data_IF_586236916300
#
_entry.id   IF_586236916300
#
_cell.length_a   1.000
_cell.length_b   1.000
_cell.length_c   1.000
_cell.angle_alpha   90.00
_cell.angle_beta   90.00
_cell.angle_gamma   90.00
#
_symmetry.space_group_name_H-M   'P 1'
#
loop_
_entity.id
_entity.type
_entity.pdbx_description
1 polymer ?
#
# COMPACT_ATOMS: atom_id res chain seq x y z
N UNK A 1 -46.18 3.32 46.67
CA UNK A 1 -45.11 3.57 47.68
C UNK A 1 -44.26 4.54 47.45
N UNK A 2 -44.21 5.63 48.05
CA UNK A 2 -43.67 6.74 47.87
C UNK A 2 -41.79 6.39 48.17
N UNK A 3 -41.03 6.11 47.07
CA UNK A 3 -39.70 4.97 47.00
C UNK A 3 -38.72 6.54 47.24
N UNK A 4 -38.71 7.98 47.25
CA UNK A 4 -38.36 9.15 47.00
C UNK A 4 -37.16 8.86 48.32
N UNK A 5 -37.64 8.67 49.57
CA UNK A 5 -36.67 8.97 50.53
C UNK A 5 -35.79 7.78 50.48
N UNK A 6 -36.40 6.91 49.95
CA UNK A 6 -35.02 5.73 50.13
C UNK A 6 -34.18 5.88 49.08
N UNK A 7 -34.62 6.22 47.86
CA UNK A 7 -33.43 6.49 47.27
C UNK A 7 -32.45 7.83 47.10
N UNK A 8 -32.96 9.28 48.31
CA UNK A 8 -32.25 9.99 48.79
C UNK A 8 -31.45 9.51 49.36
N UNK A 9 -31.70 8.70 50.83
CA UNK A 9 -30.83 7.75 51.78
C UNK A 9 -29.74 7.64 50.30
N UNK A 10 -29.92 6.43 49.90
CA UNK A 10 -29.12 6.40 49.35
C UNK A 10 -27.92 7.10 48.18
N UNK A 11 -28.57 7.99 47.54
CA UNK A 11 -27.76 9.10 47.22
C UNK A 11 -26.90 10.04 48.00
N UNK A 12 -27.26 10.02 49.11
CA UNK A 12 -26.25 10.64 50.54
C UNK A 12 -25.49 9.63 50.81
N UNK A 13 -25.23 8.32 50.72
CA UNK A 13 -24.39 7.43 50.83
C UNK A 13 -22.91 7.92 49.82
N UNK A 14 -23.11 8.12 48.44
CA UNK A 14 -22.44 8.57 47.24
C UNK A 14 -22.10 9.82 47.56
N UNK A 15 -20.48 10.10 46.93
CA UNK A 15 -19.88 11.29 46.52
C UNK A 15 -20.72 11.80 45.05
N UNK A 16 -20.47 13.25 45.36
CA UNK A 16 -20.79 13.95 43.87
C UNK A 16 -20.50 13.58 42.50
N UNK A 17 -20.59 13.49 41.69
CA UNK A 17 -20.52 12.64 40.45
C UNK A 17 -20.70 13.97 39.61
N UNK A 18 -21.57 14.94 40.11
CA UNK A 18 -21.72 16.22 38.97
C UNK A 18 -20.81 17.13 38.91
N UNK A 19 -19.28 17.20 38.34
CA UNK A 19 -18.70 18.34 37.94
C UNK A 19 -19.11 19.52 37.23
N UNK A 20 -19.32 20.57 38.45
CA UNK A 20 -19.79 22.34 38.07
C UNK A 20 -19.03 23.23 37.82
N UNK A 21 -18.95 24.02 37.53
CA UNK A 21 -17.89 25.39 37.08
C UNK A 21 -17.27 25.44 35.65
N UNK A 22 -17.58 24.17 34.81
CA UNK A 22 -16.74 24.81 33.45
C UNK A 22 -17.59 25.18 32.55
N UNK A 23 -17.37 26.51 32.01
CA UNK A 23 -18.16 27.24 31.08
C UNK A 23 -18.31 27.43 29.89
N UNK A 24 -17.24 26.24 29.20
CA UNK A 24 -17.08 25.75 27.91
C UNK A 24 -17.47 24.57 28.15
N UNK A 25 -18.54 23.51 27.32
CA UNK A 25 -18.65 22.05 27.51
C UNK A 25 -17.57 21.02 27.08
N UNK A 26 -17.63 20.27 28.01
CA UNK A 26 -16.00 19.08 27.21
C UNK A 26 -16.35 18.59 25.75
N UNK A 27 -15.64 18.41 25.04
CA UNK A 27 -15.83 17.70 23.66
C UNK A 27 -15.15 16.25 23.98
N UNK A 28 -16.25 15.17 23.96
CA UNK A 28 -15.34 13.65 23.40
C UNK A 28 -14.97 13.45 22.61
N UNK A 29 -14.33 12.27 22.52
CA UNK A 29 -13.78 10.81 21.59
C UNK A 29 -14.07 9.92 22.31
N UNK A 30 -15.23 9.68 22.57
CA UNK A 30 -15.46 8.35 23.34
C UNK A 30 -14.94 6.69 22.50
N UNK A 31 -14.48 6.97 21.04
CA UNK A 31 -14.09 5.82 20.37
C UNK A 31 -12.58 5.49 21.01
N UNK A 32 -11.78 6.58 21.06
CA UNK A 32 -10.48 7.03 21.56
C UNK A 32 -10.29 6.92 22.91
N UNK A 33 -11.67 7.17 23.71
CA UNK A 33 -11.54 7.65 25.51
C UNK A 33 -10.97 8.37 26.03
N UNK A 34 -11.33 9.64 25.48
CA UNK A 34 -10.70 10.97 25.33
C UNK A 34 -11.62 12.15 25.50
N UNK A 35 -11.18 13.04 26.27
CA UNK A 35 -11.91 14.39 26.43
C UNK A 35 -11.05 15.65 26.31
N UNK A 36 -11.35 16.28 25.47
CA UNK A 36 -10.97 17.71 24.96
C UNK A 36 -11.84 18.56 25.97
N UNK A 37 -10.61 19.25 26.77
CA UNK A 37 -11.07 20.57 27.72
C UNK A 37 -10.78 21.73 27.33
N UNK A 38 -11.83 22.48 26.63
CA UNK A 38 -11.12 24.26 26.11
C UNK A 38 -11.13 25.29 26.92
N UNK A 39 -11.17 24.84 28.44
CA UNK A 39 -11.34 25.66 29.48
C UNK A 39 -10.03 26.39 29.76
N UNK A 40 -9.82 27.43 29.86
CA UNK A 40 -8.70 28.25 30.52
C UNK A 40 -8.17 27.77 31.50
N UNK A 41 -6.15 27.76 31.58
CA UNK A 41 -6.36 27.12 32.58
C UNK A 41 -5.91 28.73 34.11
N UNK A 42 -6.04 28.44 34.87
CA UNK A 42 -5.43 29.52 36.22
C UNK A 42 -3.91 29.47 36.25
N UNK A 43 -3.20 30.27 35.40
CA UNK A 43 -1.86 30.00 35.57
C UNK A 43 -1.55 30.84 37.10
N UNK A 44 -2.28 31.37 38.18
CA UNK A 44 -1.64 31.82 39.36
C UNK A 44 -1.63 30.62 40.16
N UNK A 45 -2.79 29.62 40.03
CA UNK A 45 -3.46 28.54 40.98
C UNK A 45 -2.28 27.60 40.41
N UNK A 46 -1.97 27.44 39.40
CA UNK A 46 -1.20 26.40 38.60
C UNK A 46 0.42 26.62 39.09
N UNK A 47 0.51 27.89 38.81
CA UNK A 47 2.24 28.32 39.89
C UNK A 47 2.62 27.77 41.37
N UNK A 48 1.00 28.18 41.99
CA UNK A 48 1.26 28.02 43.34
C UNK A 48 1.40 26.60 44.22
N UNK A 49 0.42 25.61 43.30
CA UNK A 49 0.44 24.42 43.91
C UNK A 49 0.00 23.77 42.35
N UNK A 50 1.23 23.29 41.65
CA UNK A 50 1.25 22.79 40.08
C UNK A 50 0.31 20.96 40.41
N UNK A 51 0.94 20.33 41.28
CA UNK A 51 0.47 18.94 41.15
C UNK A 51 -1.05 18.81 41.68
N UNK A 52 -1.13 19.43 42.79
CA UNK A 52 -2.82 19.56 43.47
C UNK A 52 -3.71 20.25 42.25
N UNK A 53 -3.52 20.71 41.77
CA UNK A 53 -4.34 22.14 40.59
C UNK A 53 -4.19 20.94 39.26
N UNK A 54 -3.21 20.38 38.92
CA UNK A 54 -3.31 19.40 38.07
C UNK A 54 -4.28 17.91 38.30
N UNK A 55 -4.30 17.39 39.45
CA UNK A 55 -4.79 16.58 40.14
C UNK A 55 -6.30 16.76 39.95
N UNK A 56 -6.63 18.00 40.43
CA UNK A 56 -7.90 18.02 40.54
C UNK A 56 -8.58 18.67 39.51
N UNK A 57 -8.05 18.91 38.39
CA UNK A 57 -8.56 19.18 37.04
C UNK A 57 -8.85 17.36 36.05
N UNK A 58 -7.66 17.44 35.67
CA UNK A 58 -7.75 15.68 36.20
C UNK A 58 -8.91 15.11 36.07
N UNK A 59 -9.10 14.59 37.40
CA UNK A 59 -10.71 13.91 38.22
C UNK A 59 -11.22 14.85 37.24
N UNK A 60 -11.53 15.72 37.35
CA UNK A 60 -13.06 16.49 36.94
C UNK A 60 -13.00 16.28 35.34
N UNK A 61 -12.20 16.52 34.57
CA UNK A 61 -12.11 15.91 33.37
C UNK A 61 -12.38 13.93 32.81
N UNK A 62 -12.11 13.44 34.29
CA UNK A 62 -12.08 11.56 34.26
C UNK A 62 -13.40 11.63 34.39
N UNK A 63 -14.34 12.01 35.74
CA UNK A 63 -14.91 11.98 35.96
C UNK A 63 -16.52 12.37 35.00
N UNK A 64 -16.12 13.35 33.73
CA UNK A 64 -17.16 13.36 32.82
C UNK A 64 -16.79 12.64 32.01
N UNK A 65 -15.93 12.16 31.51
CA UNK A 65 -15.82 11.11 30.83
C UNK A 65 -16.13 10.27 30.98
N UNK A 66 -15.91 9.38 32.17
CA UNK A 66 -16.45 7.91 32.66
C UNK A 66 -18.15 8.15 32.66
N UNK A 67 -18.37 9.36 33.04
CA UNK A 67 -20.31 9.56 32.78
C UNK A 67 -20.80 9.21 31.67
N UNK A 68 -19.96 10.02 30.60
CA UNK A 68 -20.25 9.67 29.23
C UNK A 68 -19.81 8.04 28.86
N UNK A 69 -18.89 7.44 28.82
CA UNK A 69 -18.97 6.38 28.94
C UNK A 69 -20.02 5.39 29.56
N UNK A 70 -20.68 5.43 30.53
CA UNK A 70 -21.44 4.78 31.34
C UNK A 70 -22.97 4.83 31.14
N UNK A 71 -22.89 5.97 30.05
CA UNK A 71 -24.28 6.05 29.34
C UNK A 71 -24.25 5.21 28.34
N UNK A 72 -22.89 4.49 27.69
CA UNK A 72 -22.80 3.67 26.82
C UNK A 72 -23.73 2.40 26.90
N UNK A 73 -24.32 1.85 25.92
CA UNK A 73 -24.96 0.42 25.43
C UNK A 73 -23.55 -0.11 26.12
N UNK A 74 -24.13 -1.19 27.37
CA UNK A 74 -23.27 -2.25 27.95
C UNK A 74 -23.96 -3.79 27.18
N UNK A 75 -23.10 -4.86 26.93
CA UNK A 75 -23.67 -6.04 26.70
C UNK A 75 -23.04 -6.64 27.45
N UNK A 76 -23.66 -7.97 28.38
CA UNK A 76 -23.12 -8.91 29.06
C UNK A 76 -23.06 -10.13 28.14
N UNK A 77 -21.86 -10.83 28.81
CA UNK A 77 -21.72 -12.16 28.06
C UNK A 77 -20.78 -12.70 28.98
N UNK A 78 -20.34 -14.02 29.33
CA UNK A 78 -19.58 -15.15 30.06
C UNK A 78 -18.15 -14.40 30.60
N UNK A 79 -17.89 -13.79 29.04
CA UNK A 79 -16.34 -12.56 29.41
C UNK A 79 -16.66 -11.65 30.11
N UNK A 80 -17.83 -11.37 30.81
CA UNK A 80 -18.34 -9.85 31.49
C UNK A 80 -18.93 -8.98 30.64
N UNK A 81 -19.39 -7.79 31.80
CA UNK A 81 -19.79 -6.68 31.20
C UNK A 81 -18.95 -5.44 29.87
N UNK A 82 -19.25 -5.41 28.91
CA UNK A 82 -18.61 -4.72 27.85
C UNK A 82 -19.45 -3.07 27.65
N UNK A 83 -19.11 -2.50 27.55
CA UNK A 83 -19.47 -1.03 26.60
C UNK A 83 -18.92 -0.99 25.23
N UNK A 84 -20.41 -0.75 24.36
CA UNK A 84 -20.29 -0.48 22.62
C UNK A 84 -19.37 1.36 22.87
N UNK A 85 -18.20 1.09 22.08
CA UNK A 85 -17.86 2.26 21.99
C UNK A 85 -18.38 2.44 20.53
N UNK A 86 -18.33 3.91 20.17
CA UNK A 86 -18.60 4.67 18.92
C UNK A 86 -17.56 4.33 17.62
N UNK A 87 -17.08 4.95 16.69
CA UNK A 87 -16.37 5.07 16.07
C UNK A 87 -15.37 5.91 15.74
N UNK A 88 -14.23 5.82 16.21
CA UNK A 88 -13.73 7.20 16.46
C UNK A 88 -13.66 8.65 15.70
N UNK A 89 -13.77 9.70 16.24
CA UNK A 89 -14.04 10.98 15.68
C UNK A 89 -12.37 11.59 14.85
N UNK A 90 -11.56 11.48 15.68
CA UNK A 90 -10.44 11.72 15.58
C UNK A 90 -9.75 11.44 14.34
N UNK A 91 -9.09 12.08 13.34
CA UNK A 91 -8.82 11.54 12.08
C UNK A 91 -7.51 11.22 11.91
N UNK A 92 -6.90 10.45 12.40
CA UNK A 92 -5.73 9.98 12.61
C UNK A 92 -4.81 9.29 11.13
N UNK A 93 -3.55 10.09 11.00
CA UNK A 93 -2.72 9.57 9.56
C UNK A 93 -2.67 8.06 9.83
N UNK A 94 -2.86 7.56 8.88
CA UNK A 94 -2.43 6.07 8.25
C UNK A 94 -0.94 5.73 8.56
N UNK A 95 -0.28 4.97 9.44
CA UNK A 95 1.01 4.36 9.05
C UNK A 95 1.28 3.61 7.60
N UNK A 96 0.28 2.97 6.96
CA UNK A 96 0.69 2.80 5.59
C UNK A 96 0.01 3.07 4.56
N UNK A 97 0.31 3.78 3.44
CA UNK A 97 -0.82 3.97 2.48
C UNK A 97 -2.13 2.81 1.76
N UNK A 98 -2.70 3.21 1.46
CA UNK A 98 -4.09 2.23 1.27
C UNK A 98 -3.58 1.55 0.18
N UNK A 99 -3.85 -0.15 0.41
CA UNK A 99 -3.35 -1.00 -0.91
C UNK A 99 -3.93 -0.83 -1.64
N UNK A 100 -3.31 -0.56 -3.08
CA UNK A 100 -2.89 -0.69 -4.07
C UNK A 100 -4.62 -1.37 -4.96
N UNK A 101 -5.05 -1.56 -5.97
CA UNK A 101 -5.67 -2.44 -5.98
C UNK A 101 -4.97 -2.76 -7.23
N UNK A 102 -5.10 -4.68 -7.22
CA UNK A 102 -4.04 -5.25 -7.99
C UNK A 102 -4.23 -5.06 -9.58
N UNK A 103 -2.79 -4.85 -9.94
CA UNK A 103 -2.34 -4.76 -11.65
C UNK A 103 -3.47 -5.91 -12.46
N UNK A 104 -4.01 -5.58 -13.31
CA UNK A 104 -5.04 -7.03 -14.43
C UNK A 104 -4.05 -7.45 -14.72
N UNK A 105 -3.83 -9.12 -14.40
CA UNK A 105 -2.92 -10.02 -15.66
C UNK A 105 -3.21 -9.85 -16.85
N UNK A 106 -2.61 -10.12 -17.54
CA UNK A 106 -2.72 -10.58 -18.93
C UNK A 106 -3.63 -11.58 -19.62
N UNK A 107 -3.91 -12.55 -18.58
CA UNK A 107 -4.75 -13.35 -18.60
C UNK A 107 -6.17 -12.82 -18.09
N UNK A 108 -6.28 -11.70 -17.02
CA UNK A 108 -7.39 -10.86 -16.55
C UNK A 108 -8.13 -10.22 -18.01
N UNK A 109 -6.43 -9.51 -18.31
CA UNK A 109 -6.95 -8.21 -19.66
C UNK A 109 -7.76 -9.22 -20.67
N UNK A 110 -7.48 -10.78 -21.39
CA UNK A 110 -7.88 -11.18 -22.07
C UNK A 110 -9.39 -11.93 -21.96
N UNK A 111 -9.30 -12.51 -20.75
CA UNK A 111 -10.53 -12.68 -20.63
C UNK A 111 -12.01 -11.55 -20.02
N UNK A 112 -11.49 -10.86 -19.63
CA UNK A 112 -12.22 -9.31 -19.60
C UNK A 112 -12.86 -8.91 -21.18
N UNK A 113 -11.81 -8.95 -21.91
CA UNK A 113 -11.63 -8.28 -23.32
C UNK A 113 -12.73 -9.33 -24.04
N UNK A 114 -12.82 -10.63 -23.59
CA UNK A 114 -13.46 -11.93 -24.09
C UNK A 114 -14.73 -12.15 -23.52
N UNK A 115 -15.03 -10.97 -22.41
CA UNK A 115 -16.02 -11.93 -21.79
C UNK A 115 -16.27 -13.10 -21.21
N UNK A 116 -14.76 -14.13 -20.66
CA UNK A 116 -14.91 -15.03 -20.31
C UNK A 116 -14.91 -15.37 -18.48
N UNK A 117 -16.18 -15.31 -17.98
CA UNK A 117 -16.27 -15.19 -16.48
C UNK A 117 -15.94 -16.12 -15.84
N UNK A 118 -15.42 -15.83 -14.74
CA UNK A 118 -14.91 -17.07 -13.76
C UNK A 118 -15.68 -18.01 -13.27
N UNK A 119 -15.80 -19.25 -13.59
CA UNK A 119 -16.94 -20.37 -12.64
C UNK A 119 -16.22 -21.02 -11.71
N UNK A 120 -16.62 -21.34 -10.71
CA UNK A 120 -16.47 -21.68 -9.44
C UNK A 120 -16.37 -23.50 -9.91
N UNK A 121 -15.36 -23.97 -9.77
CA UNK A 121 -14.75 -25.78 -10.15
C UNK A 121 -15.08 -26.13 -8.81
N UNK A 122 -15.36 -27.56 -8.51
CA UNK A 122 -15.28 -27.91 -7.85
C UNK A 122 -14.82 -29.39 -7.43
N UNK A 123 -14.06 -29.27 -6.00
CA UNK A 123 -12.80 -30.11 -5.66
C UNK A 123 -12.77 -31.22 -6.24
N UNK A 124 -13.84 -32.21 -5.64
CA UNK A 124 -14.75 -33.68 -6.47
C UNK A 124 -14.63 -33.51 -7.59
N UNK A 125 -14.67 -34.61 -8.28
CA UNK A 125 -15.42 -35.05 -9.70
C UNK A 125 -14.97 -36.74 -9.70
N UNK A 126 -16.33 -36.62 -10.66
CA UNK A 126 -16.30 -38.08 -10.69
C UNK A 126 -15.78 -38.61 -11.99
N UNK A 127 -15.37 -39.68 -11.89
CA UNK A 127 -14.16 -40.32 -12.85
C UNK A 127 -15.21 -41.93 -13.23
N UNK A 128 -15.87 -41.98 -14.11
CA UNK A 128 -16.48 -42.11 -14.73
C UNK A 128 -15.91 -43.84 -14.97
N UNK A 129 -14.77 -44.13 -15.10
CA UNK A 129 -13.48 -45.33 -15.38
C UNK A 129 -13.79 -45.89 -13.95
N UNK A 130 -13.78 -45.50 -12.60
CA UNK A 130 -13.86 -45.66 -11.27
C UNK A 130 -15.00 -46.11 -10.89
N UNK A 131 -15.87 -45.17 -11.10
CA UNK A 131 -17.11 -44.85 -10.26
C UNK A 131 -17.19 -44.13 -9.19
N UNK A 132 -16.06 -43.95 -8.58
CA UNK A 132 -15.75 -42.83 -7.64
C UNK A 132 -15.59 -41.59 -7.51
N UNK A 133 -15.96 -40.33 -6.52
CA UNK A 133 -15.62 -38.98 -6.94
C UNK A 133 -14.20 -39.19 -6.30
N UNK A 134 -13.39 -38.11 -7.35
CA UNK A 134 -11.59 -38.55 -6.74
C UNK A 134 -11.61 -37.21 -7.28
N UNK A 135 -10.61 -36.24 -6.08
CA UNK A 135 -10.41 -34.87 -6.33
C UNK A 135 -9.47 -34.57 -7.71
N UNK A 136 -10.14 -33.35 -7.60
CA UNK A 136 -9.39 -33.10 -9.11
C UNK A 136 -7.82 -32.93 -9.27
N UNK A 137 -7.27 -32.45 -8.76
CA UNK A 137 -5.66 -32.24 -7.63
C UNK A 137 -5.47 -32.79 -6.92
N UNK A 138 -3.91 -33.22 -6.35
CA UNK A 138 -3.13 -33.69 -5.31
C UNK A 138 -3.93 -35.14 -5.27
N UNK A 139 -3.40 -36.07 -3.87
CA UNK A 139 -2.90 -37.23 -3.75
C UNK A 139 -4.53 -37.98 -4.75
N UNK A 140 -4.44 -38.91 -5.22
CA UNK A 140 -4.85 -40.03 -5.72
C UNK A 140 -5.92 -39.12 -6.82
N UNK A 141 -5.76 -38.14 -7.01
CA UNK A 141 -6.74 -37.26 -8.14
C UNK A 141 -6.79 -38.30 -9.51
N UNK A 142 -8.36 -37.72 -10.05
CA UNK A 142 -9.18 -38.12 -11.20
C UNK A 142 -7.35 -37.60 -12.46
N UNK A 143 -6.75 -36.87 -12.80
CA UNK A 143 -6.45 -36.77 -13.62
C UNK A 143 -4.52 -37.40 -13.27
N UNK A 144 -4.55 -38.42 -12.22
CA UNK A 144 -2.87 -38.83 -12.05
C UNK A 144 -2.07 -38.74 -13.68
N UNK A 145 -1.17 -38.63 -13.62
CA UNK A 145 -0.06 -38.62 -15.04
C UNK A 145 -0.26 -39.60 -15.89
N UNK A 146 -0.65 -40.36 -15.95
CA UNK A 146 -0.51 -41.27 -16.53
C UNK A 146 0.57 -42.49 -15.95
N UNK A 147 1.09 -42.06 -14.58
CA UNK A 147 2.36 -42.87 -13.67
C UNK A 147 1.79 -44.22 -12.98
N UNK A 148 0.18 -44.39 -13.29
CA UNK A 148 -0.19 -46.41 -12.82
C UNK A 148 -0.71 -46.54 -14.62
N UNK A 149 -0.52 -46.08 -15.51
CA UNK A 149 -0.76 -46.44 -16.57
C UNK A 149 0.55 -47.65 -17.45
N UNK A 150 -0.26 -48.93 -17.08
CA UNK A 150 1.09 -50.11 -17.09
C UNK A 150 1.32 -49.94 -19.24
N UNK A 151 0.88 -49.70 -19.79
CA UNK A 151 0.59 -49.08 -21.42
C UNK A 151 0.83 -47.73 -21.10
N UNK A 152 1.60 -47.49 -22.14
CA UNK A 152 1.72 -45.74 -23.23
C UNK A 152 1.77 -46.51 -24.96
N UNK A 153 0.49 -46.03 -25.67
CA UNK A 153 0.53 -46.42 -26.94
C UNK A 153 1.28 -45.16 -27.61
N UNK A 154 2.26 -45.90 -28.79
CA UNK A 154 3.39 -44.91 -29.04
C UNK A 154 2.54 -44.16 -30.44
N UNK A 155 2.38 -42.77 -30.29
CA UNK A 155 1.74 -42.05 -31.43
C UNK A 155 2.22 -42.45 -32.73
N UNK A 156 1.26 -42.66 -33.85
CA UNK A 156 1.47 -43.10 -35.49
C UNK A 156 2.51 -41.60 -35.60
N UNK A 157 3.76 -41.92 -36.13
CA UNK A 157 5.02 -41.18 -36.23
C UNK A 157 5.69 -40.62 -35.42
N UNK A 158 6.03 -41.12 -34.15
CA UNK A 158 7.01 -41.02 -33.23
C UNK A 158 7.80 -41.82 -33.67
N UNK A 159 8.91 -41.72 -33.05
CA UNK A 159 9.92 -42.46 -33.18
C UNK A 159 9.68 -43.66 -32.01
N UNK A 160 9.83 -45.06 -32.63
CA UNK A 160 9.54 -45.63 -32.18
C UNK A 160 10.58 -46.31 -30.80
N UNK A 161 11.14 -45.64 -30.85
CA UNK A 161 12.86 -46.13 -30.04
C UNK A 161 12.32 -45.05 -28.73
N UNK A 162 11.86 -44.37 -28.63
CA UNK A 162 11.59 -42.65 -27.84
C UNK A 162 10.70 -43.46 -26.19
N UNK A 163 11.06 -43.34 -25.04
CA UNK A 163 10.85 -43.19 -23.86
C UNK A 163 9.57 -42.60 -23.48
N UNK A 164 8.49 -42.87 -24.25
CA UNK A 164 7.19 -42.05 -23.90
C UNK A 164 6.73 -41.93 -22.46
N UNK A 165 7.36 -42.61 -21.41
CA UNK A 165 7.24 -42.01 -19.46
C UNK A 165 7.78 -40.41 -19.57
N UNK A 166 9.26 -40.65 -20.00
CA UNK A 166 9.64 -40.00 -20.19
C UNK A 166 9.66 -38.43 -21.17
N UNK A 167 9.32 -38.52 -22.07
CA UNK A 167 8.70 -38.04 -23.05
C UNK A 167 7.71 -36.55 -22.43
N UNK A 168 6.38 -37.31 -21.69
CA UNK A 168 5.04 -37.09 -20.78
C UNK A 168 5.67 -36.06 -19.65
N UNK A 169 6.57 -36.80 -18.78
CA UNK A 169 6.95 -36.19 -17.71
C UNK A 169 8.04 -35.02 -17.99
N UNK A 170 8.90 -34.88 -19.02
CA UNK A 170 9.06 -33.82 -19.72
C UNK A 170 8.29 -32.31 -20.57
N UNK A 171 7.25 -33.33 -21.21
CA UNK A 171 5.98 -32.15 -21.35
C UNK A 171 5.25 -31.73 -20.30
N UNK A 172 5.11 -32.62 -19.08
CA UNK A 172 4.59 -31.40 -18.07
C UNK A 172 5.31 -30.52 -16.97
N UNK A 173 6.82 -30.82 -17.00
CA UNK A 173 7.75 -30.31 -16.77
C UNK A 173 7.92 -28.20 -17.34
N UNK A 174 8.05 -28.44 -19.12
CA UNK A 174 7.72 -27.59 -19.79
C UNK A 174 6.71 -26.76 -19.25
N UNK A 175 5.44 -27.09 -19.50
CA UNK A 175 4.39 -27.07 -19.02
C UNK A 175 3.85 -26.09 -17.64
N UNK A 176 5.28 -26.26 -16.43
CA UNK A 176 5.56 -25.83 -15.19
C UNK A 176 6.10 -24.55 -15.65
N UNK A 177 7.55 -25.49 -16.64
CA UNK A 177 7.87 -24.13 -16.40
C UNK A 177 7.87 -22.54 -17.09
N UNK A 178 7.03 -23.42 -18.23
CA UNK A 178 5.80 -22.07 -19.10
C UNK A 178 5.05 -21.25 -18.04
N UNK A 179 4.41 -21.79 -17.53
CA UNK A 179 3.18 -21.46 -16.38
C UNK A 179 4.29 -20.32 -15.55
N UNK A 180 5.14 -20.53 -14.41
CA UNK A 180 6.23 -19.95 -13.76
C UNK A 180 7.10 -18.96 -14.59
N UNK A 181 7.32 -19.05 -15.94
CA UNK A 181 7.62 -17.83 -16.20
C UNK A 181 6.51 -16.95 -16.99
N UNK A 182 5.64 -17.16 -17.07
CA UNK A 182 4.55 -16.08 -17.32
C UNK A 182 4.03 -15.41 -15.76
N UNK A 183 4.20 -16.43 -15.26
CA UNK A 183 3.66 -15.89 -13.36
C UNK A 183 4.71 -14.70 -13.36
N UNK A 184 6.57 -14.95 -13.39
CA UNK A 184 7.48 -14.22 -13.64
C UNK A 184 7.26 -12.45 -13.87
N UNK A 185 6.60 -12.94 -15.22
CA UNK A 185 6.37 -11.91 -16.35
C UNK A 185 5.11 -10.91 -15.84
N UNK A 186 4.36 -11.51 -15.17
CA UNK A 186 3.27 -10.84 -14.67
C UNK A 186 3.51 -10.37 -13.61
N UNK A 187 4.26 -10.52 -12.77
CA UNK A 187 4.68 -10.24 -11.58
C UNK A 187 5.49 -8.72 -12.09
N UNK A 188 6.57 -8.99 -12.73
CA UNK A 188 7.44 -7.97 -13.18
C UNK A 188 6.62 -6.45 -13.84
N UNK A 189 5.82 -7.16 -14.49
CA UNK A 189 4.95 -6.07 -15.39
C UNK A 189 3.51 -5.24 -14.02
N UNK A 190 3.22 -5.99 -12.83
CA UNK A 190 2.87 -5.56 -11.77
C UNK A 190 3.20 -4.10 -11.51
N UNK A 191 4.71 -4.94 -11.32
CA UNK A 191 5.94 -4.12 -10.46
C UNK A 191 5.88 -3.00 -10.82
N UNK A 192 6.15 -2.67 -12.13
CA UNK A 192 6.59 -1.76 -12.70
C UNK A 192 4.98 -0.90 -13.40
N UNK A 193 4.02 -1.55 -13.39
CA UNK A 193 2.67 -0.75 -12.96
C UNK A 193 2.76 0.16 -11.80
N UNK A 194 2.99 -0.50 -10.25
CA UNK A 194 3.01 0.06 -9.63
C UNK A 194 3.51 1.27 -9.21
N UNK A 195 5.09 1.26 -9.60
CA UNK A 195 6.46 1.96 -9.47
C UNK A 195 5.60 3.44 -10.58
N UNK A 196 4.86 2.78 -12.07
CA UNK A 196 4.85 3.97 -12.60
C UNK A 196 3.74 5.17 -12.24
N UNK A 197 2.87 3.98 -11.12
CA UNK A 197 1.88 4.89 -10.65
C UNK A 197 2.33 5.96 -9.63
N UNK A 198 3.36 5.48 -8.57
CA UNK A 198 3.90 6.12 -7.66
C UNK A 198 4.17 7.87 -8.79
N UNK A 199 5.24 7.88 -9.61
CA UNK A 199 5.98 8.13 -10.73
C UNK A 199 4.64 9.40 -10.96
N UNK A 200 3.29 8.90 -11.66
CA UNK A 200 2.29 9.84 -12.37
C UNK A 200 1.56 10.58 -11.21
N UNK A 201 1.62 9.82 -9.51
CA UNK A 201 1.19 10.34 -8.64
C UNK A 201 1.70 12.00 -8.58
N UNK A 202 3.40 11.77 -8.31
CA UNK A 202 4.47 12.64 -8.26
C UNK A 202 4.66 13.86 -9.02
N UNK A 203 4.24 13.42 -10.15
CA UNK A 203 4.18 14.24 -12.02
C UNK A 203 3.23 14.64 -12.49
N UNK A 204 1.95 14.21 -11.96
CA UNK A 204 0.60 14.89 -13.05
C UNK A 204 0.66 14.02 -14.38
N UNK A 205 1.12 13.13 -14.49
CA UNK A 205 1.20 12.37 -16.42
C UNK A 205 1.29 11.21 -16.50
N UNK A 206 0.00 10.69 -16.63
CA UNK A 206 -0.41 9.26 -16.85
C UNK A 206 0.57 8.54 -18.27
N UNK A 207 1.44 7.51 -17.43
CA UNK A 207 2.53 6.87 -18.75
C UNK A 207 1.84 5.89 -19.75
N UNK A 208 2.13 6.52 -21.34
CA UNK A 208 1.87 6.04 -21.95
C UNK A 208 2.84 4.22 -21.88
N UNK A 209 1.70 3.39 -22.28
CA UNK A 209 2.11 1.68 -22.33
C UNK A 209 3.06 1.26 -23.06
N UNK A 210 3.78 2.20 -24.26
CA UNK A 210 4.96 1.83 -25.13
C UNK A 210 6.54 2.71 -24.91
N UNK A 211 6.36 3.30 -23.33
CA UNK A 211 6.87 3.18 -22.46
C UNK A 211 7.95 1.90 -21.17
N UNK A 212 6.85 1.39 -20.56
CA UNK A 212 7.48 0.42 -20.29
C UNK A 212 8.02 -0.54 -20.27
N UNK A 213 7.99 -0.96 -21.82
CA UNK A 213 9.58 -1.38 -22.18
C UNK A 213 10.36 -1.15 -22.49
N UNK A 214 10.34 0.03 -22.74
CA UNK A 214 11.38 1.25 -23.10
C UNK A 214 12.24 1.49 -21.86
N UNK A 215 11.24 1.87 -20.61
CA UNK A 215 11.84 1.77 -19.65
C UNK A 215 12.32 1.15 -18.67
N UNK A 216 12.04 -0.34 -18.74
CA UNK A 216 12.48 -2.00 -18.33
C UNK A 216 13.84 -1.88 -19.26
N UNK A 217 13.71 -1.16 -20.06
CA UNK A 217 15.13 -1.31 -20.91
C UNK A 217 16.39 -0.59 -20.73
N UNK A 218 15.91 0.83 -20.40
CA UNK A 218 16.72 1.78 -19.24
C UNK A 218 16.92 0.91 -17.95
N UNK A 219 16.03 1.03 -17.06
CA UNK A 219 16.17 -0.01 -16.30
C UNK A 219 17.73 -0.87 -16.25
N UNK A 220 17.27 -1.82 -16.75
CA UNK A 220 18.19 -2.80 -17.36
C UNK A 220 19.62 -2.47 -17.42
N UNK A 221 19.79 -1.42 -18.38
CA UNK A 221 20.64 -0.78 -19.28
C UNK A 221 21.50 -0.17 -18.09
N UNK A 222 20.64 0.70 -17.06
CA UNK A 222 21.18 1.40 -15.84
C UNK A 222 21.66 0.07 -14.51
N UNK A 223 21.36 -1.13 -14.69
CA UNK A 223 21.74 -2.00 -13.55
C UNK A 223 22.83 -2.82 -14.45
N UNK A 224 23.00 -3.21 -15.64
CA UNK A 224 24.40 -3.57 -16.15
C UNK A 224 25.51 -2.71 -16.11
N UNK A 225 25.02 -1.39 -15.83
CA UNK A 225 26.72 -0.47 -15.98
C UNK A 225 26.73 -0.28 -14.50
N UNK A 226 25.75 -0.43 -13.64
CA UNK A 226 25.95 -0.40 -12.10
C UNK A 226 26.88 -1.90 -11.48
N UNK A 227 25.98 -3.10 -12.20
CA UNK A 227 27.11 -4.23 -11.99
C UNK A 227 28.44 -3.78 -12.08
N UNK A 228 28.94 -3.53 -13.39
CA UNK A 228 30.50 -3.22 -13.83
C UNK A 228 31.48 -2.17 -12.90
N UNK A 229 30.65 -1.44 -12.40
CA UNK A 229 31.47 -0.41 -11.82
C UNK A 229 31.37 -1.43 -10.29
N UNK A 230 30.05 -2.16 -9.64
CA UNK A 230 30.99 -2.70 -8.34
C UNK A 230 31.73 -3.95 -8.60
N UNK A 231 31.68 -4.34 -9.79
CA UNK A 231 33.01 -5.26 -9.31
C UNK A 231 34.22 -4.94 -9.64
N UNK A 232 34.13 -4.17 -10.51
CA UNK A 232 35.64 -2.64 -10.30
C UNK A 232 36.17 -2.54 -9.18
N UNK A 233 34.80 -2.01 -8.03
CA UNK A 233 35.68 -1.82 -6.80
C UNK A 233 35.82 -3.10 -5.80
N UNK A 234 35.60 -4.20 -6.21
CA UNK A 234 36.00 -5.35 -5.34
C UNK A 234 37.74 -5.56 -6.39
N UNK A 235 38.34 -5.02 -7.30
CA UNK A 235 39.39 -5.23 -7.70
C UNK A 235 39.61 -6.61 -9.07
N UNK A 236 38.06 -6.88 -9.15
CA UNK A 236 38.30 -8.07 -10.17
C UNK A 236 37.40 -6.92 -11.32
N UNK A 237 38.15 -6.70 -12.46
CA UNK A 237 37.23 -6.36 -13.80
C UNK A 237 37.08 -7.20 -14.45
N UNK A 238 36.01 -7.43 -15.01
CA UNK A 238 35.23 -8.15 -16.16
C UNK A 238 36.24 -7.28 -17.48
N UNK A 239 36.31 -8.22 -18.31
CA UNK A 239 36.54 -8.09 -19.98
C UNK A 239 35.42 -7.37 -20.61
N UNK A 240 35.62 -6.35 -21.00
CA UNK A 240 34.76 -5.99 -21.89
C UNK A 240 34.04 -6.74 -22.98
N UNK A 241 32.93 -7.17 -23.20
CA UNK A 241 32.43 -7.81 -23.98
C UNK A 241 31.68 -6.92 -25.66
N UNK A 242 32.32 -7.37 -26.70
CA UNK A 242 31.85 -6.63 -28.05
C UNK A 242 30.95 -6.11 -27.99
N UNK A 243 30.13 -4.88 -28.18
CA UNK A 243 28.65 -4.18 -28.19
C UNK A 243 28.23 -3.92 -27.02
N UNK A 244 28.88 -3.77 -25.63
CA UNK A 244 28.46 -3.16 -24.49
C UNK A 244 28.06 -1.93 -24.48
N UNK A 245 27.57 -1.86 -23.66
CA UNK A 245 26.98 -0.59 -23.07
C UNK A 245 27.88 0.82 -22.41
N UNK A 246 28.67 1.09 -22.80
CA UNK A 246 29.82 1.90 -22.13
C UNK A 246 29.40 3.28 -21.32
N UNK A 247 29.43 3.21 -19.83
CA UNK A 247 29.36 4.30 -19.61
C UNK A 247 29.84 5.42 -19.67
N UNK A 248 29.01 6.60 -19.79
CA UNK A 248 28.82 7.88 -19.83
C UNK A 248 29.16 8.92 -18.32
N UNK A 249 30.63 8.28 -18.09
CA UNK A 249 30.44 9.63 -17.04
C UNK A 249 30.20 11.21 -17.06
N UNK A 250 29.05 11.29 -16.42
CA UNK A 250 28.69 12.68 -16.20
C UNK A 250 29.67 13.67 -15.09
N UNK A 251 30.48 13.90 -16.36
CA UNK A 251 31.49 14.72 -15.67
C UNK A 251 30.98 16.47 -15.21
N UNK A 252 30.35 16.07 -13.86
CA UNK A 252 29.91 17.05 -13.38
C UNK A 252 31.56 18.09 -13.27
N UNK A 253 31.62 19.27 -13.79
CA UNK A 253 32.58 20.41 -13.76
C UNK A 253 31.88 20.91 -12.38
N UNK A 254 32.15 20.32 -11.00
CA UNK A 254 31.94 21.87 -10.03
C UNK A 254 32.79 23.37 -10.77
N UNK A 255 32.09 24.46 -10.42
CA UNK A 255 32.46 25.43 -10.62
C UNK A 255 33.52 25.66 -8.94
N UNK A 256 34.86 26.47 -9.04
CA UNK A 256 35.41 26.51 -8.29
C UNK A 256 34.52 27.43 -7.16
N UNK A 257 35.68 27.53 -5.67
CA UNK A 257 34.27 28.35 -4.13
C UNK A 257 34.73 29.08 -4.43
N UNK A 258 35.56 29.75 -5.17
CA UNK A 258 35.78 31.52 -5.47
C UNK A 258 36.00 31.51 -6.93
N UNK A 259 34.87 32.37 -7.26
CA UNK A 259 35.20 32.40 -8.80
C UNK A 259 35.33 33.90 -8.93
N UNK A 260 35.74 34.68 -10.05
CA UNK A 260 34.74 36.33 -10.06
C UNK A 260 34.21 36.58 -10.12
N UNK A 261 33.92 37.52 -9.58
CA UNK A 261 32.19 38.25 -8.80
C UNK A 261 31.38 38.19 -10.43
N UNK A 262 31.58 38.46 -11.56
CA UNK A 262 31.28 38.73 -12.33
C UNK A 262 30.71 37.15 -13.49
N UNK A 263 31.15 36.70 -12.94
CA UNK A 263 30.72 34.86 -13.68
C UNK A 263 29.60 34.63 -12.55
N UNK A 264 30.22 34.50 -11.25
CA UNK A 264 28.40 33.80 -9.79
C UNK A 264 27.46 35.46 -10.76
N UNK A 265 27.75 36.21 -10.64
CA UNK A 265 26.12 37.02 -10.70
C UNK A 265 26.12 36.90 -12.36
N UNK A 266 26.73 36.10 -12.96
CA UNK A 266 26.33 36.16 -14.60
C UNK A 266 25.10 34.61 -14.39
N UNK A 267 26.04 33.70 -14.09
CA UNK A 267 25.24 32.65 -13.28
C UNK A 267 24.00 32.72 -12.60
N UNK A 268 23.92 33.75 -11.40
CA UNK A 268 22.84 33.60 -10.26
C UNK A 268 21.84 34.27 -11.33
N UNK A 269 22.05 35.58 -11.96
CA UNK A 269 21.38 36.08 -13.48
C UNK A 269 20.53 34.69 -14.14
N UNK A 270 21.06 34.14 -15.09
CA UNK A 270 20.38 33.09 -15.73
C UNK A 270 19.57 31.75 -14.93
N UNK A 271 19.84 31.42 -13.56
CA UNK A 271 19.45 30.92 -12.56
C UNK A 271 18.07 31.87 -12.38
N UNK A 272 18.15 32.89 -12.06
CA UNK A 272 16.97 34.17 -11.68
C UNK A 272 15.89 33.77 -13.03
N UNK A 273 16.46 34.50 -14.12
CA UNK A 273 16.50 33.62 -15.55
C UNK A 273 15.20 32.42 -15.77
N UNK A 274 15.86 31.45 -15.42
CA UNK A 274 15.54 30.35 -15.18
C UNK A 274 13.86 30.24 -14.67
N UNK A 275 14.12 30.77 -13.73
CA UNK A 275 13.42 30.41 -12.30
C UNK A 275 11.78 31.46 -12.90
N UNK A 276 12.36 32.68 -12.40
CA UNK A 276 11.25 34.00 -12.93
C UNK A 276 10.74 34.43 -14.09
N UNK A 277 11.54 33.86 -15.25
CA UNK A 277 11.26 34.14 -16.75
C UNK A 277 12.25 35.22 -17.42
N UNK A 278 11.97 35.63 -18.39
CA UNK A 278 13.43 36.97 -18.69
C UNK A 278 12.26 38.35 -18.49
N UNK A 279 10.83 37.83 -18.73
CA UNK A 279 10.10 38.84 -18.63
C UNK A 279 9.03 38.78 -17.26
N UNK A 280 9.39 38.12 -16.61
CA UNK A 280 8.63 37.90 -15.62
C UNK A 280 6.54 37.30 -15.86
N UNK A 281 6.64 36.82 -17.40
CA UNK A 281 5.36 36.78 -17.79
C UNK A 281 4.77 35.29 -18.00
N UNK A 282 5.80 34.37 -17.52
CA UNK A 282 5.20 33.06 -17.30
C UNK A 282 5.11 32.21 -16.66
N UNK A 283 4.82 33.08 -15.29
CA UNK A 283 4.36 32.55 -13.80
C UNK A 283 3.23 31.60 -13.98
N UNK A 284 2.16 31.73 -14.67
CA UNK A 284 0.80 31.30 -15.40
C UNK A 284 0.96 30.80 -16.76
N UNK A 285 0.69 29.05 -16.59
CA UNK A 285 0.80 29.02 -18.24
C UNK A 285 -1.09 29.01 -18.29
N UNK A 286 -1.51 30.21 -18.87
CA UNK A 286 -2.70 30.23 -18.88
C UNK A 286 -3.27 29.64 -19.55
N UNK A 287 -2.77 28.58 -21.30
CA UNK A 287 -3.49 27.72 -21.66
C UNK A 287 -3.88 26.34 -20.82
N UNK A 288 -2.99 26.21 -19.80
CA UNK A 288 -3.44 24.79 -18.67
C UNK A 288 -3.93 25.11 -18.16
N UNK A 289 -4.16 26.38 -17.21
CA UNK A 289 -5.65 27.23 -16.31
C UNK A 289 -6.58 26.88 -17.26
N UNK A 290 -6.99 27.32 -18.64
CA UNK A 290 -8.00 27.08 -19.29
C UNK A 290 -8.56 25.53 -19.31
N UNK A 291 -7.58 24.53 -19.92
CA UNK A 291 -8.29 23.60 -19.62
C UNK A 291 -8.84 22.74 -18.81
N UNK A 292 -8.29 22.99 -17.81
CA UNK A 292 -8.26 22.41 -16.25
C UNK A 292 -10.21 22.98 -16.19
N UNK A 293 -10.26 24.05 -16.45
CA UNK A 293 -12.36 24.66 -16.17
C UNK A 293 -12.98 24.28 -17.34
N UNK A 294 -12.54 24.10 -18.49
CA UNK A 294 -13.69 22.91 -19.92
C UNK A 294 -13.88 22.05 -19.42
N UNK A 295 -13.19 20.61 -18.52
CA UNK A 295 -13.22 19.51 -17.73
C UNK A 295 -14.37 19.21 -17.06
N UNK A 296 -14.76 20.54 -16.28
CA UNK A 296 -15.30 20.61 -14.98
C UNK A 296 -17.19 20.81 -15.25
N UNK A 297 -17.38 21.29 -16.92
CA UNK A 297 -18.97 21.12 -16.82
C UNK A 297 -19.28 20.17 -17.94
#
# INVERSE_FOLDING_TARGET
MDVSGVLEAHKQKFKSVSVEGKVIPVEYDLGLLAAYDQNPVDEAALKKNKDEYLQSLCRDNAQLLFNEIFQLQTISDDNGVMAMLPVPTTLLPREKPLPKPKPETRWEKFAKAKGIGKRKKDRMVYGDASGEYKPRWGYKAINDDGTKDWIIEVPAGSNPMEDQYEARRDAKKERIDKNEKRHRRNLDEAAVATKMDQKAVDKGDRPDMDNVRGMKRKELESQILISKGSTASAGKFDNAIKGDLKPKGIKRQFAPTVADFSKEKAGNMSILDRVVGKNGEDLVNVRKAIKATKSRR
#
